data_IF_615384329105
#
_entry.id   IF_615384329105
#
_cell.length_a   1.000
_cell.length_b   1.000
_cell.length_c   1.000
_cell.angle_alpha   90.00
_cell.angle_beta   90.00
_cell.angle_gamma   90.00
#
_symmetry.space_group_name_H-M   'P 1'
#
loop_
_entity.id
_entity.type
_entity.pdbx_description
1 polymer ?
#
# COMPACT_ATOMS: atom_id res chain seq x y z
N UNK A 1 24.69 6.30 1.73
CA UNK A 1 23.20 7.19 1.61
C UNK A 1 22.37 7.24 2.41
N UNK A 2 22.14 8.37 2.83
CA UNK A 2 20.85 8.37 3.95
C UNK A 2 19.90 7.58 3.28
N UNK A 3 19.55 6.95 4.10
CA UNK A 3 18.13 6.41 4.02
C UNK A 3 17.04 7.40 3.45
N UNK A 4 15.96 6.82 2.37
CA UNK A 4 15.03 8.31 2.26
C UNK A 4 13.84 8.30 3.53
N UNK A 5 13.84 9.27 4.28
CA UNK A 5 12.92 9.64 5.52
C UNK A 5 11.31 8.60 5.01
N UNK A 6 11.34 7.31 5.71
CA UNK A 6 10.00 7.18 5.21
C UNK A 6 8.47 7.81 5.54
N UNK A 7 9.04 8.66 5.92
CA UNK A 7 7.32 9.96 6.35
C UNK A 7 7.87 10.78 4.40
N UNK A 8 9.01 11.23 4.58
CA UNK A 8 8.99 11.98 3.08
C UNK A 8 8.00 11.24 1.97
N UNK A 9 8.65 9.74 2.13
CA UNK A 9 8.31 8.90 0.62
C UNK A 9 7.25 8.48 0.89
N UNK A 10 6.91 8.22 2.07
CA UNK A 10 5.00 7.95 2.19
C UNK A 10 4.10 9.08 1.83
N UNK A 11 4.44 10.34 2.28
CA UNK A 11 3.71 11.79 1.94
C UNK A 11 3.75 11.97 0.05
N UNK A 12 5.28 11.93 -0.45
CA UNK A 12 4.80 11.64 -1.76
C UNK A 12 4.16 10.83 -2.29
N UNK A 13 4.02 9.52 -1.82
CA UNK A 13 2.88 8.47 -2.77
C UNK A 13 1.84 8.72 -2.50
N UNK A 14 1.15 9.41 -1.54
CA UNK A 14 -0.08 9.81 -0.74
C UNK A 14 -0.45 10.88 -2.19
N UNK A 15 0.29 11.95 -2.20
CA UNK A 15 -0.01 13.45 -2.98
C UNK A 15 0.08 12.35 -4.28
N UNK A 16 0.56 11.67 -4.71
CA UNK A 16 0.59 11.09 -6.05
C UNK A 16 -0.64 10.51 -6.22
N UNK A 17 -0.77 9.25 -5.41
CA UNK A 17 -2.48 8.92 -5.63
C UNK A 17 -3.67 9.85 -5.69
N UNK A 18 -3.66 10.90 -4.59
CA UNK A 18 -4.37 11.69 -4.54
C UNK A 18 -4.59 12.42 -6.05
N UNK A 19 -3.09 12.91 -6.54
CA UNK A 19 -3.06 13.87 -7.96
C UNK A 19 -3.98 12.53 -8.97
N UNK A 20 -3.65 11.19 -8.84
CA UNK A 20 -4.21 10.07 -9.79
C UNK A 20 -5.78 10.13 -9.49
N UNK A 21 -6.54 9.97 -8.69
CA UNK A 21 -7.82 10.09 -8.29
C UNK A 21 -8.39 11.09 -8.99
N UNK A 22 -7.67 12.56 -8.69
CA UNK A 22 -8.70 13.88 -9.80
C UNK A 22 -8.22 13.54 -10.88
N UNK A 23 -7.68 12.77 -11.63
CA UNK A 23 -7.63 12.33 -12.79
C UNK A 23 -8.78 11.05 -13.78
N UNK A 24 -9.56 10.60 -12.78
CA UNK A 24 -10.23 9.07 -12.89
C UNK A 24 -11.54 10.28 -13.76
N UNK A 25 -11.84 9.63 -14.77
CA UNK A 25 -13.10 10.52 -15.36
C UNK A 25 -14.95 9.74 -14.73
N UNK A 26 -15.21 10.27 -14.34
CA UNK A 26 -16.81 10.08 -13.49
C UNK A 26 -17.37 9.08 -14.19
N UNK A 27 -17.18 8.55 -15.37
CA UNK A 27 -17.77 7.75 -16.37
C UNK A 27 -17.10 6.18 -15.31
N UNK A 28 -16.45 6.32 -15.11
CA UNK A 28 -15.36 4.91 -14.86
C UNK A 28 -15.39 4.09 -13.73
N UNK A 29 -16.17 5.29 -12.63
CA UNK A 29 -16.33 4.15 -11.66
C UNK A 29 -16.47 2.36 -11.15
N UNK A 30 -17.56 2.83 -11.74
CA UNK A 30 -17.93 1.22 -11.71
C UNK A 30 -17.73 -0.36 -13.02
N UNK A 31 -16.77 0.64 -13.60
CA UNK A 31 -16.11 0.19 -14.91
C UNK A 31 -14.81 -1.51 -13.70
N UNK A 32 -14.36 -2.31 -14.79
CA UNK A 32 -13.30 -2.71 -14.19
C UNK A 32 -11.98 -2.11 -13.41
N UNK A 33 -11.87 -2.48 -12.11
CA UNK A 33 -10.65 -1.98 -11.02
C UNK A 33 -9.69 -3.57 -11.34
N UNK A 34 -9.66 -4.50 -10.94
CA UNK A 34 -8.39 -5.49 -10.28
C UNK A 34 -9.65 -6.17 -10.23
N UNK A 35 -9.27 -7.88 -10.54
CA UNK A 35 -10.18 -8.72 -10.05
C UNK A 35 -11.54 -8.67 -9.91
N UNK A 36 -11.76 -9.08 -9.02
CA UNK A 36 -13.33 -9.12 -8.39
C UNK A 36 -14.02 -7.57 -8.39
N UNK A 37 -13.15 -6.48 -8.27
CA UNK A 37 -13.12 -5.61 -7.72
C UNK A 37 -13.64 -4.19 -9.17
N UNK A 38 -14.48 -3.54 -8.76
CA UNK A 38 -14.23 -2.27 -9.62
C UNK A 38 -13.98 -1.52 -9.04
N UNK A 39 -13.67 -0.15 -10.20
CA UNK A 39 -12.39 0.97 -10.01
C UNK A 39 -12.69 1.75 -8.68
N UNK A 40 -14.31 1.71 -8.18
CA UNK A 40 -14.41 2.54 -6.47
C UNK A 40 -13.65 1.45 -5.48
N UNK A 41 -14.10 -0.22 -5.68
CA UNK A 41 -13.46 -0.66 -4.71
C UNK A 41 -12.04 -0.84 -4.74
N UNK A 42 -11.37 -0.66 -6.07
CA UNK A 42 -9.40 -0.60 -5.93
C UNK A 42 -9.43 0.53 -5.52
N UNK A 43 -9.56 1.69 -5.73
CA UNK A 43 -9.58 3.02 -5.59
C UNK A 43 -10.21 3.29 -4.02
N UNK A 44 -10.75 2.69 -3.06
CA UNK A 44 -11.49 2.25 -1.90
C UNK A 44 -10.34 1.40 -1.21
N UNK A 45 -10.04 0.14 -1.61
CA UNK A 45 -9.00 -0.47 -1.06
C UNK A 45 -7.59 0.00 -0.85
N UNK A 46 -7.56 0.98 -1.89
CA UNK A 46 -5.62 1.52 -2.04
C UNK A 46 -5.72 2.76 -0.76
N UNK A 47 -7.09 3.40 -0.60
CA UNK A 47 -7.58 4.80 0.43
C UNK A 47 -7.24 3.95 1.64
N UNK A 48 -7.20 2.61 1.67
CA UNK A 48 -6.85 2.04 3.41
C UNK A 48 -5.29 2.13 3.86
N UNK A 49 -4.67 2.37 2.85
CA UNK A 49 -2.92 2.46 3.23
C UNK A 49 -2.55 4.17 3.57
N UNK A 50 -3.89 4.87 3.50
CA UNK A 50 -4.29 6.45 4.32
C UNK A 50 -4.85 6.30 5.50
N UNK A 51 -5.72 5.42 5.61
CA UNK A 51 -6.87 6.03 6.71
C UNK A 51 -5.76 4.30 7.93
N UNK A 52 -5.54 3.47 7.56
CA UNK A 52 -4.90 2.43 8.44
C UNK A 52 -3.44 2.54 9.05
N UNK A 53 -2.85 4.14 8.29
CA UNK A 53 -2.03 5.12 9.23
C UNK A 53 -2.78 5.84 10.62
N UNK A 54 -3.28 6.42 10.06
CA UNK A 54 -4.43 6.93 11.25
C UNK A 54 -4.86 6.13 11.75
N UNK A 55 -5.50 5.42 11.43
CA UNK A 55 -6.22 4.38 12.14
C UNK A 55 -5.34 3.73 13.89
N UNK A 56 -4.15 3.26 13.41
CA UNK A 56 -3.16 2.45 13.66
C UNK A 56 -2.16 3.60 15.14
N UNK A 57 -2.10 4.54 14.51
CA UNK A 57 -2.00 5.80 15.43
C UNK A 57 -2.20 6.16 16.75
N UNK A 58 -3.72 5.72 16.63
CA UNK A 58 -4.48 5.59 18.07
C UNK A 58 -4.45 4.32 18.86
N UNK A 59 -3.62 3.42 18.19
CA UNK A 59 -3.03 1.90 19.24
C UNK A 59 -1.70 2.20 19.72
N UNK A 60 -1.49 1.02 20.98
CA UNK A 60 -0.59 1.03 21.67
C UNK A 60 0.08 -0.62 21.06
N UNK A 61 1.29 -1.09 20.96
CA UNK A 61 1.07 -2.89 21.44
C UNK A 61 2.25 -2.62 22.64
N UNK A 62 2.31 -3.42 23.21
CA UNK A 62 3.01 -3.92 24.52
C UNK A 62 4.44 -4.12 24.14
N UNK A 63 4.66 -4.92 22.67
CA UNK A 63 5.91 -5.31 22.76
C UNK A 63 6.37 -4.96 20.96
N UNK A 64 7.34 -5.08 20.10
CA UNK A 64 7.89 -5.42 18.97
C UNK A 64 7.81 -6.78 18.28
N UNK A 65 6.85 -6.82 17.79
CA UNK A 65 6.83 -8.10 16.89
C UNK A 65 7.17 -8.25 15.33
N UNK A 66 7.30 -7.12 15.11
CA UNK A 66 8.04 -6.55 13.13
C UNK A 66 9.20 -5.77 13.29
N UNK A 67 10.10 -6.26 12.72
CA UNK A 67 11.25 -5.79 12.98
C UNK A 67 11.38 -4.24 11.59
N UNK A 68 11.12 -4.76 10.91
CA UNK A 68 10.89 -3.76 9.31
C UNK A 68 9.58 -4.27 8.67
N UNK A 69 9.62 -3.13 7.32
CA UNK A 69 8.37 -3.84 6.55
C UNK A 69 8.33 -5.17 5.32
N UNK A 70 9.60 -5.45 5.52
CA UNK A 70 9.56 -6.85 4.22
C UNK A 70 8.71 -8.08 5.50
N UNK A 71 9.18 -7.77 7.21
CA UNK A 71 8.77 -8.62 7.94
C UNK A 71 7.56 -8.71 8.31
N UNK A 72 6.79 -7.22 8.09
CA UNK A 72 5.36 -6.95 8.33
C UNK A 72 5.03 -8.04 6.94
N UNK A 73 5.13 -8.27 5.97
CA UNK A 73 4.91 -8.70 4.66
C UNK A 73 5.05 -10.13 5.42
N UNK A 74 6.01 -10.76 5.72
CA UNK A 74 6.08 -12.01 5.77
C UNK A 74 5.43 -12.71 7.01
N UNK A 75 5.03 -12.00 7.79
CA UNK A 75 3.83 -12.11 9.10
C UNK A 75 2.47 -12.21 8.70
N UNK A 76 2.31 -11.09 7.86
CA UNK A 76 1.14 -11.01 7.45
C UNK A 76 0.31 -11.87 6.31
N UNK A 77 0.96 -12.62 5.77
CA UNK A 77 1.36 -14.26 5.11
C UNK A 77 0.57 -15.25 5.53
N UNK A 78 1.32 -15.58 7.04
CA UNK A 78 0.71 -16.10 7.71
C UNK A 78 -0.58 -16.42 8.79
N UNK A 79 -0.96 -15.03 8.66
CA UNK A 79 -2.03 -13.83 9.29
C UNK A 79 -3.35 -14.59 7.99
N UNK A 80 -2.96 -13.87 7.08
CA UNK A 80 -3.79 -14.59 5.92
C UNK A 80 -4.11 -15.18 5.12
N UNK A 81 -3.47 -16.50 5.24
CA UNK A 81 -3.06 -17.43 4.67
C UNK A 81 -4.94 -18.08 6.18
N UNK A 82 -5.05 -17.78 7.10
CA UNK A 82 -6.25 -18.08 7.94
C UNK A 82 -7.46 -17.72 7.48
N UNK A 83 -6.86 -16.48 6.49
CA UNK A 83 -8.47 -15.66 6.08
C UNK A 83 -9.04 -16.19 4.72
N UNK A 84 -9.93 -15.88 4.72
CA UNK A 84 -11.27 -16.10 3.67
C UNK A 84 -10.54 -15.12 2.57
N UNK A 85 -10.34 -15.13 1.09
CA UNK A 85 -9.88 -14.25 0.37
C UNK A 85 -11.15 -13.71 -0.29
N UNK A 86 -12.56 -14.51 -0.03
CA UNK A 86 -13.66 -13.05 0.15
C UNK A 86 -13.92 -11.87 1.07
N UNK A 87 -13.20 -12.11 2.01
CA UNK A 87 -12.92 -10.97 3.38
C UNK A 87 -12.12 -9.78 2.64
N UNK A 88 -11.23 -9.82 1.72
CA UNK A 88 -10.62 -9.09 1.71
C UNK A 88 -11.22 -8.15 0.27
N UNK A 89 -11.87 -8.84 -0.83
CA UNK A 89 -12.49 -8.16 -1.87
C UNK A 89 -13.45 -7.42 -1.08
N UNK A 90 -14.70 -8.08 0.45
CA UNK A 90 -16.04 -6.97 1.07
C UNK A 90 -15.11 -5.92 1.14
N UNK A 91 -14.05 -6.10 2.08
CA UNK A 91 -13.46 -4.54 2.57
C UNK A 91 -13.17 -3.71 1.60
N UNK A 92 -12.33 -4.11 0.53
CA UNK A 92 -12.34 -2.81 -0.89
C UNK A 92 -13.39 -2.51 -1.08
N UNK A 93 -14.80 -3.58 -1.25
CA UNK A 93 -16.21 -2.75 -1.82
C UNK A 93 -16.42 -1.47 -0.70
N UNK A 94 -16.19 -2.06 0.66
CA UNK A 94 -16.88 -1.10 1.67
C UNK A 94 -15.84 -0.26 1.62
N UNK A 95 -14.47 0.03 1.68
CA UNK A 95 -13.66 1.24 1.17
C UNK A 95 -14.03 1.88 0.28
N UNK A 96 -14.38 1.48 -0.98
CA UNK A 96 -15.30 2.54 -2.12
C UNK A 96 -16.45 2.55 -2.01
N UNK A 97 -17.22 1.81 -1.14
CA UNK A 97 -19.01 2.22 -0.86
C UNK A 97 -18.42 4.32 0.41
N UNK A 98 -17.40 3.63 1.03
CA UNK A 98 -17.45 4.93 2.33
C UNK A 98 -16.31 5.91 1.67
N UNK A 99 -16.06 5.88 -0.23
CA UNK A 99 -15.32 7.25 -0.59
C UNK A 99 -16.51 8.52 -0.81
N UNK A 100 -17.49 7.89 -0.86
CA UNK A 100 -18.83 8.83 -1.13
C UNK A 100 -19.34 9.42 -2.09
N UNK A 101 -20.04 10.27 -2.58
CA UNK A 101 -20.57 10.90 -3.87
C UNK A 101 -19.24 11.24 -4.86
N UNK A 102 -18.46 11.79 -3.60
CA UNK A 102 -16.54 13.11 -4.14
C UNK A 102 -16.09 12.07 -3.56
N UNK A 103 -15.33 10.96 -4.45
CA UNK A 103 -14.21 10.33 -3.91
C UNK A 103 -12.90 10.96 -4.22
N UNK A 104 -12.69 11.80 -5.00
CA UNK A 104 -11.96 12.69 -4.81
C UNK A 104 -11.66 13.83 -3.78
N UNK A 105 -12.80 14.42 -3.41
CA UNK A 105 -12.59 15.17 -2.28
C UNK A 105 -12.26 14.46 -1.07
N UNK A 106 -13.24 13.07 -0.83
CA UNK A 106 -12.72 12.32 0.21
C UNK A 106 -11.09 11.80 0.25
N UNK A 107 -10.46 11.37 -0.98
CA UNK A 107 -8.92 10.90 -0.66
C UNK A 107 -8.26 12.11 -0.51
N UNK A 108 -8.19 13.46 -0.36
CA UNK A 108 -8.01 14.76 -0.24
C UNK A 108 -7.99 15.04 0.88
N UNK A 109 -8.80 15.28 1.23
CA UNK A 109 -9.13 14.84 2.66
C UNK A 109 -8.80 13.94 3.86
N UNK A 110 -8.40 12.76 3.67
CA UNK A 110 -7.44 11.06 4.01
C UNK A 110 -6.11 11.89 3.89
N UNK A 111 -5.30 12.36 2.91
CA UNK A 111 -4.19 13.04 2.78
C UNK A 111 -3.76 13.89 4.18
N UNK A 112 -4.60 15.15 3.79
CA UNK A 112 -4.66 15.84 4.73
C UNK A 112 -4.46 16.02 5.95
N UNK A 113 -5.33 14.94 6.38
CA UNK A 113 -5.42 13.68 7.79
C UNK A 113 -4.41 12.75 8.16
N UNK A 114 -3.80 12.24 7.15
CA UNK A 114 -2.69 11.74 7.84
C UNK A 114 -1.08 12.14 7.71
N UNK A 115 -1.32 13.06 7.07
CA UNK A 115 -0.05 14.23 7.26
C UNK A 115 0.29 15.07 8.38
N UNK A 116 -1.52 15.13 8.47
CA UNK A 116 -1.80 16.12 9.64
C UNK A 116 -1.47 15.14 11.53
N UNK A 117 -1.50 13.69 11.31
CA UNK A 117 -1.09 12.96 12.10
C UNK A 117 0.14 12.43 12.40
N UNK A 118 0.77 12.15 11.00
CA UNK A 118 2.74 12.32 11.39
C UNK A 118 3.09 13.14 11.74
N UNK A 119 2.87 13.98 11.54
CA UNK A 119 3.19 15.34 11.95
C UNK A 119 3.54 15.37 13.41
N UNK A 120 2.59 14.99 13.95
CA UNK A 120 2.41 14.92 15.62
C UNK A 120 2.96 13.78 16.08
N UNK A 121 2.84 12.71 15.52
CA UNK A 121 3.53 11.33 16.09
C UNK A 121 4.72 10.72 16.87
N UNK A 122 5.60 11.76 16.30
CA UNK A 122 6.51 11.08 16.76
C UNK A 122 6.71 9.71 15.91
N UNK A 123 7.75 8.51 16.23
CA UNK A 123 7.56 7.49 16.02
C UNK A 123 6.98 6.14 17.22
N UNK A 124 5.94 5.93 17.24
CA UNK A 124 5.35 5.08 18.05
C UNK A 124 5.27 3.77 18.09
N UNK A 125 5.28 2.56 18.86
CA UNK A 125 5.61 1.39 18.48
C UNK A 125 3.79 0.99 18.32
N UNK A 126 3.47 0.35 17.25
CA UNK A 126 1.63 0.88 16.93
C UNK A 126 1.43 -1.18 16.84
N UNK A 127 0.21 -0.79 17.01
CA UNK A 127 -0.84 -2.41 17.19
C UNK A 127 -1.13 -2.63 15.98
N UNK A 128 -0.78 -3.51 15.02
CA UNK A 128 -1.46 -3.27 13.56
C UNK A 128 -2.17 -4.46 13.35
N UNK A 129 -3.18 -5.20 12.49
CA UNK A 129 -3.76 -6.08 12.13
C UNK A 129 -2.45 -7.76 12.19
N UNK A 130 -3.76 -8.64 13.06
CA UNK A 130 -2.47 -9.51 13.97
C UNK A 130 -2.53 -9.22 15.11
N UNK A 131 -2.49 -8.73 15.91
CA UNK A 131 -1.77 -7.68 17.38
C UNK A 131 -0.68 -7.58 17.39
N UNK A 132 -0.02 -7.79 16.19
CA UNK A 132 1.50 -7.67 16.06
C UNK A 132 2.14 -6.18 16.06
N UNK A 133 2.58 -5.45 16.88
CA UNK A 133 3.58 -4.52 16.99
C UNK A 133 4.73 -4.24 16.53
N UNK A 134 4.55 -3.14 15.38
CA UNK A 134 5.52 -2.52 14.65
C UNK A 134 5.92 -1.24 14.90
N UNK A 135 7.07 -0.45 14.53
CA UNK A 135 7.11 0.65 14.82
C UNK A 135 6.75 1.69 13.57
N UNK A 136 6.20 3.03 13.44
CA UNK A 136 5.47 3.91 12.82
C UNK A 136 6.33 3.60 11.59
N UNK A 137 7.46 4.33 11.78
CA UNK A 137 8.58 5.12 10.46
C UNK A 137 8.99 3.01 9.83
N UNK A 138 8.73 1.98 10.27
CA UNK A 138 8.68 0.67 9.31
C UNK A 138 7.73 -0.06 9.16
N UNK A 139 6.88 0.51 9.59
CA UNK A 139 5.29 0.43 8.96
C UNK A 139 4.98 1.51 7.49
N UNK A 140 5.19 2.11 7.66
CA UNK A 140 4.98 3.12 6.62
C UNK A 140 5.53 2.93 5.11
N UNK A 141 6.75 2.08 4.59
CA UNK A 141 6.95 1.60 3.46
C UNK A 141 6.10 0.88 2.93
N UNK A 142 5.70 0.03 3.67
CA UNK A 142 4.61 -1.20 3.87
C UNK A 142 3.49 -0.07 3.27
N UNK A 143 2.91 0.76 3.59
CA UNK A 143 1.85 1.51 2.69
C UNK A 143 2.00 2.16 1.90
N UNK A 144 3.54 3.26 1.63
CA UNK A 144 4.16 3.68 0.60
C UNK A 144 4.18 3.01 -0.99
N UNK A 145 4.41 1.39 -0.17
CA UNK A 145 4.37 0.34 -1.65
C UNK A 145 2.74 0.16 -2.04
N UNK A 146 2.07 -0.11 -1.07
CA UNK A 146 0.38 -0.37 -1.46
C UNK A 146 -0.06 0.59 -2.47
N UNK A 147 0.39 2.01 -1.87
CA UNK A 147 0.31 2.86 -3.17
C UNK A 147 0.64 3.52 -4.59
N UNK A 148 1.87 2.87 -4.25
CA UNK A 148 2.68 2.59 -5.39
C UNK A 148 1.70 1.68 -6.46
N UNK A 149 1.99 0.56 -5.89
CA UNK A 149 1.13 -0.26 -6.65
C UNK A 149 0.29 -0.39 -7.50
N UNK A 150 -0.86 -0.03 -6.50
CA UNK A 150 -2.77 -0.28 -7.00
C UNK A 150 -2.58 1.15 -7.53
N UNK A 151 -1.91 2.52 -6.93
CA UNK A 151 -1.65 3.10 -8.46
C UNK A 151 -1.39 3.09 -9.68
N UNK A 152 -0.37 1.95 -9.82
CA UNK A 152 -0.47 1.80 -11.26
C UNK A 152 -1.66 1.02 -11.47
N UNK A 153 -2.28 0.05 -10.63
CA UNK A 153 -3.51 -0.38 -11.54
C UNK A 153 -4.63 0.30 -11.60
N UNK A 154 -4.79 1.48 -10.70
CA UNK A 154 -6.06 2.17 -11.33
C UNK A 154 -5.56 2.84 -12.60
N UNK A 155 -4.54 2.82 -12.30
CA UNK A 155 -4.20 4.23 -13.58
C UNK A 155 -4.13 3.27 -14.80
N UNK A 156 -3.82 1.70 -15.13
CA UNK A 156 -4.14 1.04 -16.42
C UNK A 156 -5.68 0.87 -16.30
N UNK A 157 -6.31 0.82 -15.16
CA UNK A 157 -7.80 0.49 -15.33
C UNK A 157 -8.61 1.59 -15.92
N UNK A 158 -8.52 2.67 -16.11
CA UNK A 158 -8.65 3.41 -16.50
C UNK A 158 -8.22 4.34 -17.88
N UNK A 159 -6.67 4.02 -18.33
CA UNK A 159 -5.70 3.94 -19.59
C UNK A 159 -5.30 5.35 -19.51
N UNK A 160 -4.87 5.93 -18.11
CA UNK A 160 -4.24 7.15 -18.18
C UNK A 160 -2.93 6.81 -17.52
N UNK A 161 -1.78 7.65 -17.84
CA UNK A 161 -0.69 7.51 -17.53
C UNK A 161 -0.51 8.11 -16.31
N UNK A 162 0.04 7.27 -15.38
CA UNK A 162 0.84 6.96 -14.26
C UNK A 162 2.07 6.80 -14.15
N UNK A 163 2.84 7.34 -13.63
CA UNK A 163 4.26 6.94 -12.90
C UNK A 163 4.19 7.52 -11.64
N UNK A 164 4.54 6.84 -10.54
CA UNK A 164 5.02 7.09 -8.90
C UNK A 164 6.56 8.15 -9.17
N UNK A 165 6.58 8.84 -8.06
CA UNK A 165 7.87 9.83 -8.24
C UNK A 165 8.73 8.28 -7.65
N UNK A 166 10.45 9.06 -8.56
CA UNK A 166 11.60 8.44 -8.42
C UNK A 166 11.81 7.57 -6.70
N UNK A 167 11.38 8.60 -5.66
CA UNK A 167 11.30 8.18 -4.26
C UNK A 167 10.75 6.85 -3.99
N UNK A 168 9.37 7.08 -4.62
CA UNK A 168 8.25 5.94 -4.28
C UNK A 168 8.78 4.42 -5.28
N UNK A 169 9.06 4.90 -6.40
CA UNK A 169 9.56 3.43 -7.28
C UNK A 169 10.66 2.94 -6.54
N UNK A 170 11.43 3.66 -5.69
CA UNK A 170 12.69 3.25 -5.25
C UNK A 170 12.25 2.70 -3.93
N UNK A 171 11.51 3.03 -3.19
CA UNK A 171 11.16 2.40 -2.04
C UNK A 171 10.41 1.26 -2.01
N UNK A 172 9.33 1.21 -2.79
CA UNK A 172 8.31 0.35 -3.44
C UNK A 172 9.41 -1.41 -4.33
N UNK A 173 10.01 -0.75 -5.24
CA UNK A 173 10.93 -1.96 -5.94
C UNK A 173 12.04 -2.73 -5.01
N UNK A 174 12.93 -1.77 -4.00
CA UNK A 174 13.85 -2.69 -3.21
C UNK A 174 12.68 -3.04 -2.03
N UNK A 175 11.66 -3.02 -1.36
CA UNK A 175 10.87 -3.65 -0.61
C UNK A 175 10.63 -5.15 -1.26
N UNK A 176 10.05 -5.03 -2.39
CA UNK A 176 9.35 -5.82 -2.82
C UNK A 176 10.76 -6.91 -3.11
N UNK A 177 11.58 -6.91 -3.86
CA UNK A 177 13.07 -7.54 -3.68
C UNK A 177 13.37 -8.05 -2.39
N UNK A 178 13.00 -7.21 -1.09
CA UNK A 178 13.58 -7.55 0.32
C UNK A 178 12.64 -8.43 0.26
N UNK A 179 11.11 -8.66 0.05
CA UNK A 179 10.31 -9.23 0.04
C UNK A 179 10.59 -11.06 -0.45
N UNK A 180 10.59 -10.68 -1.41
CA UNK A 180 10.92 -12.25 -2.25
C UNK A 180 12.26 -12.27 -1.49
N UNK A 181 13.19 -11.97 -1.14
CA UNK A 181 14.76 -12.56 -0.77
C UNK A 181 14.03 -13.60 1.02
N UNK A 182 13.24 -13.11 1.51
CA UNK A 182 12.78 -13.44 2.90
C UNK A 182 11.87 -14.21 2.39
N UNK A 183 10.61 -14.69 1.43
CA UNK A 183 10.07 -15.73 1.34
C UNK A 183 10.72 -16.47 0.64
N UNK A 184 11.54 -16.69 0.40
CA UNK A 184 13.07 -17.44 -0.69
C UNK A 184 13.05 -17.51 -1.78
N UNK A 185 12.74 -16.66 -2.47
CA UNK A 185 12.50 -16.35 -4.19
C UNK A 185 13.89 -14.98 -4.18
N UNK A 186 14.60 -15.41 -3.62
CA UNK A 186 15.68 -14.45 -4.15
C UNK A 186 16.29 -14.69 -5.19
N UNK A 187 17.24 -15.66 -5.12
CA UNK A 187 17.38 -16.11 -6.76
C UNK A 187 16.65 -15.97 -8.24
N UNK A 188 15.79 -15.95 -8.10
CA UNK A 188 14.33 -15.64 -9.04
C UNK A 188 14.32 -14.03 -9.25
N UNK A 189 14.14 -13.55 -8.61
CA UNK A 189 14.00 -12.01 -8.39
C UNK A 189 15.60 -11.79 -8.52
N UNK A 190 16.55 -12.11 -8.40
CA UNK A 190 17.94 -11.29 -8.59
C UNK A 190 17.93 -12.11 -11.11
N UNK A 191 17.87 -13.32 -11.02
CA UNK A 191 17.79 -13.27 -12.27
C UNK A 191 16.70 -12.63 -13.12
N UNK A 192 15.93 -12.47 -12.47
CA UNK A 192 14.87 -11.46 -13.27
C UNK A 192 15.01 -10.18 -13.41
N UNK A 193 15.63 -9.03 -11.90
CA UNK A 193 15.86 -7.98 -12.56
C UNK A 193 16.96 -7.73 -12.86
N UNK A 194 17.97 -8.73 -13.24
CA UNK A 194 19.53 -8.32 -14.26
C UNK A 194 18.82 -9.14 -15.75
N UNK A 195 17.79 -9.68 -15.74
CA UNK A 195 17.69 -10.05 -17.21
C UNK A 195 18.47 -11.33 -17.80
N UNK A 196 18.72 -12.44 -16.50
CA UNK A 196 19.38 -13.87 -16.88
C UNK A 196 17.98 -14.57 -17.09
N UNK A 197 16.86 -14.48 -16.81
CA UNK A 197 15.63 -15.16 -16.70
C UNK A 197 14.49 -14.49 -16.60
N UNK A 198 13.51 -15.38 -17.24
CA UNK A 198 11.62 -14.41 -16.99
C UNK A 198 11.32 -14.43 -15.42
N UNK A 199 10.39 -13.73 -14.89
CA UNK A 199 9.58 -13.97 -13.92
C UNK A 199 8.47 -15.85 -13.88
N UNK A 200 8.00 -16.69 -13.52
CA UNK A 200 7.27 -17.45 -13.41
C UNK A 200 6.08 -17.17 -14.08
N UNK A 201 4.94 -17.79 -14.70
CA UNK A 201 3.72 -17.17 -14.81
C UNK A 201 3.30 -16.79 -13.51
N UNK A 202 2.58 -15.96 -13.37
CA UNK A 202 1.89 -15.73 -12.04
C UNK A 202 2.19 -15.24 -10.35
N UNK A 203 3.71 -15.25 -11.29
CA UNK A 203 4.67 -14.53 -10.14
C UNK A 203 4.56 -13.44 -9.20
N UNK A 204 4.76 -13.78 -7.98
CA UNK A 204 3.96 -12.35 -6.46
C UNK A 204 4.94 -12.74 -5.63
N UNK A 205 5.53 -11.54 -4.88
CA UNK A 205 5.86 -11.57 -3.63
C UNK A 205 4.89 -11.15 -2.88
N UNK A 206 3.43 -10.91 -3.08
CA UNK A 206 2.49 -10.08 -2.03
C UNK A 206 1.38 -11.05 -2.36
#
# INVERSE_FOLDING_TARGET
>A
MTGSQPRVVFASAADSFAALVRRIPDGCWDGPGLGDWDLRSLVGHTSRSLVTVSSYLQTAAEREDVLDAADYYAKIRDVAAGMASSAIVERGRQAGRDLGADPAATIDTLVARVRSDLDRAGDPLIEVIGGLGIRLDSYLPTRTFELAVHGTDIARAVGVEFVAPDEVLTEAATLAARIGVRLGHGPEVLLALTGRADLPAGFSVV
#
